data_IF_475757052839
#
_entry.id   IF_475757052839
#
_cell.length_a   1.000
_cell.length_b   1.000
_cell.length_c   1.000
_cell.angle_alpha   90.00
_cell.angle_beta   90.00
_cell.angle_gamma   90.00
#
_symmetry.space_group_name_H-M   'P 1'
#
loop_
_entity.id
_entity.type
_entity.pdbx_description
1 polymer ?
#
# COMPACT_ATOMS: atom_id res chain seq x y z
N UNK A 1 -3.61 -2.74 3.38
CA UNK A 1 -3.83 -1.53 4.47
C UNK A 1 -2.64 -1.62 5.55
N UNK A 2 -2.34 -0.18 6.06
CA UNK A 2 -1.12 0.23 6.61
C UNK A 2 -1.21 -0.44 8.16
N UNK A 3 -0.19 -0.66 8.96
CA UNK A 3 0.40 -1.48 10.40
C UNK A 3 -0.74 -1.03 11.04
N UNK A 4 -1.34 -1.16 11.84
CA UNK A 4 -2.35 -0.90 12.87
C UNK A 4 -4.02 -0.81 12.56
N UNK A 5 -4.15 -0.54 11.48
CA UNK A 5 -5.21 -0.88 10.54
C UNK A 5 -5.69 -2.15 9.77
N UNK A 6 -7.26 -2.36 10.26
CA UNK A 6 -8.28 -3.23 9.72
C UNK A 6 -8.71 -3.25 8.66
N UNK A 7 -9.19 -1.70 8.61
CA UNK A 7 -9.97 -1.60 7.56
C UNK A 7 -9.81 -1.50 6.18
N UNK A 8 -10.53 -2.60 5.11
CA UNK A 8 -10.16 -3.07 4.38
C UNK A 8 -11.27 -2.82 3.26
N UNK A 9 -12.60 -2.73 3.66
CA UNK A 9 -13.80 -2.64 2.81
C UNK A 9 -13.23 -1.88 1.50
N UNK A 10 -13.23 -0.22 1.65
CA UNK A 10 -12.71 0.38 0.39
C UNK A 10 -11.58 -0.11 -0.53
N UNK A 11 -10.41 -0.64 -0.04
CA UNK A 11 -9.29 -1.24 -0.76
C UNK A 11 -10.09 -2.59 -1.20
N UNK A 12 -10.62 -3.19 -1.13
CA UNK A 12 -11.23 -4.43 -1.88
C UNK A 12 -11.86 -3.51 -2.77
N UNK A 13 -12.78 -2.64 -2.82
CA UNK A 13 -13.47 -2.22 -4.25
C UNK A 13 -12.38 -1.63 -4.77
N UNK A 14 -11.38 -0.93 -4.95
CA UNK A 14 -10.39 -0.17 -5.61
C UNK A 14 -9.95 -1.55 -6.25
N UNK A 15 -9.23 -2.52 -5.61
CA UNK A 15 -8.76 -3.69 -5.91
C UNK A 15 -9.34 -4.23 -7.09
N UNK A 16 -11.05 -4.41 -6.84
CA UNK A 16 -11.31 -5.02 -7.87
C UNK A 16 -12.14 -3.80 -8.97
N UNK A 17 -11.68 -2.84 -8.83
CA UNK A 17 -12.19 -1.55 -9.73
C UNK A 17 -10.78 -1.59 -10.57
N UNK A 18 -9.72 -1.83 -10.10
CA UNK A 18 -8.63 -1.87 -10.65
C UNK A 18 -8.14 -3.31 -11.66
N UNK A 19 -8.61 -4.29 -10.99
CA UNK A 19 -8.62 -5.37 -11.93
C UNK A 19 -9.66 -5.90 -13.12
N UNK A 20 -10.74 -5.04 -12.54
CA UNK A 20 -11.40 -5.06 -13.72
C UNK A 20 -10.89 -4.16 -15.00
N UNK A 21 -9.84 -3.06 -14.87
CA UNK A 21 -9.41 -2.35 -15.79
C UNK A 21 -7.63 -3.28 -15.87
N UNK A 22 -7.88 -4.30 -15.90
CA UNK A 22 -6.37 -5.31 -16.09
C UNK A 22 -5.32 -5.12 -15.67
N UNK A 23 -5.22 -4.63 -14.51
CA UNK A 23 -4.08 -4.31 -13.39
C UNK A 23 -3.61 -6.25 -12.62
N UNK A 24 -2.63 -5.86 -12.95
CA UNK A 24 -2.27 -7.36 -11.59
C UNK A 24 -2.31 -6.63 -10.23
N UNK A 25 -2.76 -7.39 -8.97
CA UNK A 25 -3.51 -6.83 -7.82
C UNK A 25 -2.65 -7.94 -6.75
N UNK A 26 -1.71 -7.24 -6.07
CA UNK A 26 -1.03 -8.09 -5.07
C UNK A 26 -1.88 -7.22 -3.94
N UNK A 27 -2.61 -8.15 -2.99
CA UNK A 27 -3.28 -7.76 -1.79
C UNK A 27 -2.69 -8.41 -1.05
N UNK A 28 -1.98 -7.65 -0.15
CA UNK A 28 -1.02 -7.75 0.88
C UNK A 28 -2.10 -8.21 2.79
N UNK A 29 -3.61 -7.18 2.18
CA UNK A 29 -4.62 -7.64 3.66
C UNK A 29 -4.32 -6.40 4.28
N UNK A 30 -4.56 -6.44 5.50
CA UNK A 30 -3.81 -5.71 6.57
C UNK A 30 -3.61 -5.62 7.81
N UNK A 31 -2.83 -4.35 8.56
CA UNK A 31 -2.31 -4.55 9.47
C UNK A 31 -0.96 -4.75 9.15
N UNK A 32 -0.02 -4.19 7.84
CA UNK A 32 1.58 -4.84 6.62
C UNK A 32 2.03 -3.52 7.33
N UNK A 33 3.38 -3.99 7.75
CA UNK A 33 4.28 -3.41 7.93
C UNK A 33 5.15 -3.00 6.92
N UNK A 34 5.08 -1.50 6.66
CA UNK A 34 5.73 -0.88 5.66
C UNK A 34 7.58 -1.71 5.24
N UNK A 35 8.10 -2.37 6.02
CA UNK A 35 9.44 -3.49 5.74
C UNK A 35 8.38 -4.01 4.53
N UNK A 36 7.72 -5.05 4.84
CA UNK A 36 6.46 -6.05 4.34
C UNK A 36 6.26 -5.66 2.76
N UNK A 37 5.70 -4.51 2.73
CA UNK A 37 5.18 -3.55 1.46
C UNK A 37 6.48 -3.60 0.77
N UNK A 38 7.46 -2.93 1.18
CA UNK A 38 8.74 -2.48 0.52
C UNK A 38 9.28 -3.78 -0.34
N UNK A 39 9.49 -5.10 0.76
CA UNK A 39 9.98 -5.92 0.32
C UNK A 39 9.38 -6.72 -0.66
N UNK A 40 7.96 -6.82 -0.79
CA UNK A 40 7.06 -7.38 -1.27
C UNK A 40 7.05 -6.65 -3.01
N UNK A 41 6.95 -5.25 -2.73
CA UNK A 41 6.98 -4.31 -3.79
C UNK A 41 8.15 -4.84 -4.75
N UNK A 42 9.68 -4.89 -4.28
CA UNK A 42 10.53 -5.26 -5.30
C UNK A 42 10.75 -6.89 -5.51
N UNK A 43 10.35 -7.23 -4.54
CA UNK A 43 9.88 -9.37 -5.32
C UNK A 43 9.52 -9.52 -6.59
N UNK A 44 8.95 -8.50 -6.32
CA UNK A 44 7.11 -8.40 -7.40
C UNK A 44 7.81 -7.63 -8.86
N UNK A 45 8.24 -6.64 -8.50
CA UNK A 45 8.90 -5.27 -9.35
C UNK A 45 7.58 -4.76 -9.87
N UNK A 46 6.61 -4.36 -8.85
CA UNK A 46 5.22 -3.91 -9.02
C UNK A 46 5.38 -2.09 -9.59
N UNK A 47 4.91 -1.92 -10.10
CA UNK A 47 4.87 -0.39 -10.84
C UNK A 47 3.96 0.61 -9.93
N UNK A 48 3.27 0.18 -9.12
CA UNK A 48 2.38 1.81 -8.15
C UNK A 48 2.78 0.70 -6.95
N UNK A 49 2.76 1.04 -5.97
CA UNK A 49 2.35 0.86 -4.38
C UNK A 49 0.86 1.71 -3.89
N UNK A 50 0.15 0.77 -3.52
CA UNK A 50 -1.20 1.88 -2.71
C UNK A 50 -1.65 1.68 -1.41
N UNK A 51 -1.69 2.49 -0.37
CA UNK A 51 -1.82 1.88 0.73
C UNK A 51 -3.52 2.49 1.17
N UNK A 52 -3.76 1.81 2.26
CA UNK A 52 -5.51 2.37 2.55
C UNK A 52 -5.35 1.93 4.05
N UNK A 53 -6.31 3.62 4.75
CA UNK A 53 -6.34 3.25 5.95
C UNK A 53 -7.32 4.24 6.44
N UNK A 54 -8.28 4.46 7.68
CA UNK A 54 -9.34 5.02 7.82
C UNK A 54 -9.22 6.18 9.36
N UNK A 55 -8.23 5.27 10.05
CA UNK A 55 -8.45 5.90 11.42
C UNK A 55 -7.35 7.16 11.31
N UNK A 56 -6.95 8.07 12.62
CA UNK A 56 -5.77 9.23 12.12
C UNK A 56 -4.68 8.56 12.61
N UNK A 57 -3.79 7.45 13.49
CA UNK A 57 -2.59 6.68 13.64
C UNK A 57 -2.44 6.12 12.00
N UNK A 58 -3.35 5.54 11.12
CA UNK A 58 -3.31 5.24 9.67
C UNK A 58 -2.39 6.34 8.90
N UNK A 59 -2.48 7.33 9.36
CA UNK A 59 -1.85 8.89 8.42
C UNK A 59 -0.14 8.56 8.77
N UNK A 60 -0.13 8.77 10.52
CA UNK A 60 0.96 8.78 10.45
C UNK A 60 2.24 7.42 9.77
N UNK A 61 1.72 6.18 10.14
CA UNK A 61 2.20 5.18 9.19
C UNK A 61 2.27 5.07 7.58
N UNK A 62 0.46 6.13 7.45
CA UNK A 62 1.06 6.13 5.82
C UNK A 62 2.24 7.53 5.17
N UNK A 63 3.03 8.46 6.21
CA UNK A 63 3.88 9.31 6.23
C UNK A 63 5.23 8.52 6.21
N UNK A 64 5.39 7.62 7.40
CA UNK A 64 6.44 6.82 7.23
C UNK A 64 6.62 5.70 6.37
N UNK A 65 5.43 5.30 5.45
CA UNK A 65 5.66 4.66 4.80
C UNK A 65 6.58 5.31 3.14
N UNK A 66 5.76 6.65 3.61
CA UNK A 66 6.72 7.61 2.25
C UNK A 66 8.21 8.10 2.00
N UNK A 67 8.53 8.42 3.54
CA UNK A 67 9.78 8.15 4.42
C UNK A 67 10.39 7.33 3.76
N UNK A 68 10.24 6.06 3.64
CA UNK A 68 10.79 4.43 3.57
C UNK A 68 11.19 4.38 2.76
N UNK A 69 10.09 4.66 1.72
CA UNK A 69 10.39 4.30 0.44
C UNK A 69 11.26 5.42 -0.21
N UNK A 70 11.86 6.96 0.04
CA UNK A 70 12.74 7.46 0.11
C UNK A 70 14.21 7.16 -0.18
N UNK A 71 13.84 6.99 1.32
CA UNK A 71 15.12 6.46 2.47
C UNK A 71 15.94 4.54 1.03
N UNK A 72 14.95 4.22 0.69
CA UNK A 72 14.96 2.87 -0.15
C UNK A 72 15.31 3.39 -1.75
N UNK A 73 15.29 4.88 -1.92
CA UNK A 73 15.01 5.06 -3.32
C UNK A 73 14.43 4.11 -4.15
N UNK A 74 13.01 4.04 -3.84
CA UNK A 74 11.83 4.34 -4.42
C UNK A 74 11.57 5.05 -5.53
N UNK A 75 11.35 4.94 -7.38
CA UNK A 75 11.01 6.05 -7.99
C UNK A 75 9.17 5.77 -8.47
N UNK A 76 8.51 4.75 -8.13
CA UNK A 76 7.32 4.49 -8.76
C UNK A 76 6.22 5.19 -7.52
N UNK A 77 5.29 5.65 -7.96
CA UNK A 77 4.08 6.12 -7.35
C UNK A 77 3.71 5.37 -6.49
N UNK A 78 3.66 6.37 -5.65
CA UNK A 78 2.57 6.29 -4.02
C UNK A 78 1.08 6.64 -3.67
N UNK A 79 0.16 5.58 -3.85
CA UNK A 79 -1.15 6.15 -3.69
C UNK A 79 -1.99 5.93 -2.16
N UNK A 80 -2.19 6.88 -1.97
CA UNK A 80 -2.82 7.03 -0.64
C UNK A 80 -4.10 7.17 -0.44
N UNK A 81 -4.57 6.47 0.03
CA UNK A 81 -6.85 6.88 0.53
C UNK A 81 -7.43 5.89 1.76
#
# INVERSE_FOLDING_TARGET
TVKGDVHDIGKNIVGVVLACNNYEIIDLGVMVPAAKILQTAREQKVDIIGLSGLITPSLDEMAHMAAEMEREGFDIPLLIG
#
